data_IF_954914440729
#
_entry.id   IF_954914440729
#
_cell.length_a   1.000
_cell.length_b   1.000
_cell.length_c   1.000
_cell.angle_alpha   90.00
_cell.angle_beta   90.00
_cell.angle_gamma   90.00
#
_symmetry.space_group_name_H-M   'P 1'
#
loop_
_entity.id
_entity.type
_entity.pdbx_description
1 polymer ?
#
# COMPACT_ATOMS: atom_id res chain seq x y z
N UNK A 1 14.89 -48.97 8.81
CA UNK A 1 13.55 -48.46 9.77
C UNK A 1 13.77 -47.52 10.26
N UNK A 2 13.38 -46.77 10.45
CA UNK A 2 12.59 -45.93 11.45
C UNK A 2 13.72 -44.99 11.94
N UNK A 3 13.89 -43.57 11.59
CA UNK A 3 12.60 -42.53 11.67
C UNK A 3 12.89 -41.76 12.80
N UNK A 4 13.76 -40.43 12.50
CA UNK A 4 13.41 -39.31 14.13
C UNK A 4 12.76 -38.00 13.45
N UNK A 5 11.53 -37.98 14.01
CA UNK A 5 11.01 -36.82 13.48
C UNK A 5 11.48 -35.41 14.81
N UNK A 6 12.22 -34.95 14.38
CA UNK A 6 12.38 -33.67 15.13
C UNK A 6 11.59 -32.36 14.36
N UNK A 7 10.18 -32.20 15.49
CA UNK A 7 9.22 -31.21 15.02
C UNK A 7 9.70 -30.02 15.87
N UNK A 8 10.41 -29.38 15.18
CA UNK A 8 10.13 -27.87 15.20
C UNK A 8 8.92 -27.05 15.35
N UNK A 9 8.28 -26.33 16.15
CA UNK A 9 7.39 -25.93 16.73
C UNK A 9 7.55 -24.60 15.64
N UNK A 10 6.56 -23.57 15.04
CA UNK A 10 6.72 -22.89 14.22
C UNK A 10 6.97 -21.73 15.18
N UNK A 11 7.90 -21.29 14.76
CA UNK A 11 8.32 -19.78 15.88
C UNK A 11 7.43 -18.94 15.87
N UNK A 12 6.89 -18.19 16.62
CA UNK A 12 5.98 -17.49 16.61
C UNK A 12 6.73 -16.06 16.15
N UNK A 13 5.29 -15.48 15.32
CA UNK A 13 5.52 -14.17 14.85
C UNK A 13 5.55 -13.10 16.14
N UNK A 14 7.13 -12.79 15.59
CA UNK A 14 7.73 -11.15 16.14
C UNK A 14 7.11 -9.71 15.76
N UNK A 15 6.19 -9.68 16.89
CA UNK A 15 5.33 -8.13 16.00
C UNK A 15 6.39 -7.20 16.51
N UNK A 16 6.84 -6.11 15.62
CA UNK A 16 7.41 -4.70 15.69
C UNK A 16 6.72 -4.00 15.29
N UNK A 17 6.55 -2.98 16.31
CA UNK A 17 5.84 -1.50 16.65
C UNK A 17 6.95 -0.36 16.43
N UNK A 18 6.84 0.05 15.53
CA UNK A 18 7.61 1.53 15.20
C UNK A 18 6.86 3.01 15.51
N UNK A 19 7.56 2.95 16.52
CA UNK A 19 6.62 5.26 16.99
C UNK A 19 7.79 5.95 16.95
N UNK A 20 7.26 7.18 16.50
CA UNK A 20 7.79 8.37 16.75
C UNK A 20 8.45 8.64 18.22
N UNK A 21 9.21 9.48 18.30
CA UNK A 21 9.94 9.76 19.16
C UNK A 21 8.98 10.80 20.42
N UNK A 22 7.51 11.38 19.99
CA UNK A 22 6.89 11.73 20.54
C UNK A 22 5.44 10.56 20.94
N UNK A 23 5.73 9.23 20.74
CA UNK A 23 4.52 8.40 20.74
C UNK A 23 4.92 7.48 21.68
N UNK A 24 6.14 7.14 22.32
CA UNK A 24 6.63 6.40 23.15
C UNK A 24 5.95 5.67 24.22
N UNK A 25 5.26 6.20 24.46
CA UNK A 25 4.09 5.67 25.87
C UNK A 25 2.90 5.50 25.35
N UNK A 26 2.12 5.55 24.32
CA UNK A 26 1.52 4.63 23.56
C UNK A 26 2.06 3.54 22.97
N UNK A 27 3.30 3.27 22.21
CA UNK A 27 4.10 2.29 21.97
C UNK A 27 4.09 1.04 23.19
N UNK A 28 4.64 1.61 24.05
CA UNK A 28 5.05 0.76 25.20
C UNK A 28 3.45 0.45 25.85
N UNK A 29 2.43 0.79 25.87
CA UNK A 29 1.14 0.32 25.98
C UNK A 29 0.77 -0.39 25.26
N UNK A 30 0.96 -0.34 24.24
CA UNK A 30 0.39 -1.56 23.10
C UNK A 30 1.35 -2.63 23.12
N UNK A 31 2.48 -2.43 23.31
CA UNK A 31 3.96 -3.79 23.66
C UNK A 31 3.15 -4.49 24.83
N UNK A 32 2.92 -3.96 25.93
CA UNK A 32 2.79 -4.40 26.86
C UNK A 32 1.33 -5.37 27.08
N UNK A 33 0.18 -4.98 26.29
CA UNK A 33 -0.61 -5.51 25.84
C UNK A 33 -0.20 -6.69 24.70
N UNK A 34 0.44 -6.92 24.12
CA UNK A 34 1.06 -7.70 23.23
C UNK A 34 1.55 -8.74 23.90
N UNK A 35 2.40 -8.33 25.20
CA UNK A 35 3.14 -9.56 25.96
C UNK A 35 2.05 -10.33 26.82
N UNK A 36 1.30 -9.48 27.15
CA UNK A 36 0.08 -9.94 28.45
C UNK A 36 -0.64 -11.15 27.75
N UNK A 37 -0.68 -11.18 26.70
CA UNK A 37 -1.02 -11.84 25.38
C UNK A 37 -0.07 -12.98 25.17
N UNK A 38 1.16 -13.00 25.44
CA UNK A 38 1.77 -14.32 24.93
C UNK A 38 2.67 -13.97 23.99
N UNK A 39 2.43 -13.01 23.75
CA UNK A 39 3.28 -12.51 22.34
C UNK A 39 4.60 -11.46 22.56
N UNK A 40 5.55 -12.12 21.76
CA UNK A 40 7.31 -11.69 21.78
C UNK A 40 6.96 -9.89 21.33
N UNK A 41 7.20 -8.80 21.94
CA UNK A 41 6.71 -7.49 21.85
C UNK A 41 7.66 -6.82 22.56
N UNK A 42 8.11 -5.59 21.34
CA UNK A 42 9.38 -4.91 22.13
C UNK A 42 9.32 -3.68 21.35
N UNK A 43 9.49 -2.64 21.88
CA UNK A 43 9.58 -0.73 22.01
C UNK A 43 10.67 -0.50 21.42
N UNK A 44 11.05 0.26 20.62
CA UNK A 44 12.29 0.59 19.98
C UNK A 44 12.42 1.70 19.39
N UNK A 45 12.46 3.07 20.06
CA UNK A 45 12.99 4.29 19.64
C UNK A 45 13.87 4.28 18.05
N UNK A 46 13.49 4.90 17.42
CA UNK A 46 14.55 5.62 16.12
C UNK A 46 15.95 5.77 16.34
N UNK A 47 16.41 5.56 17.76
CA UNK A 47 17.94 5.77 17.33
C UNK A 47 18.39 4.87 17.83
N UNK A 48 17.63 3.27 17.92
CA UNK A 48 18.18 2.06 17.65
C UNK A 48 17.74 1.05 16.78
N UNK A 49 17.61 1.31 15.65
CA UNK A 49 18.08 0.36 14.93
C UNK A 49 19.25 -0.74 14.85
N UNK A 50 19.14 -1.61 15.02
CA UNK A 50 20.35 -2.34 14.77
C UNK A 50 21.18 -1.82 14.04
N UNK A 51 22.38 -1.61 13.95
CA UNK A 51 23.41 -1.21 13.03
C UNK A 51 23.76 -2.40 12.02
N UNK A 52 23.06 -3.10 11.59
CA UNK A 52 23.30 -3.82 10.50
C UNK A 52 24.98 -3.36 9.96
N UNK A 53 25.95 -4.46 10.29
CA UNK A 53 27.10 -4.31 9.61
C UNK A 53 27.05 -4.14 7.98
N UNK A 54 27.70 -2.99 7.21
CA UNK A 54 26.91 -2.65 6.09
C UNK A 54 27.95 -3.59 4.91
N UNK A 55 27.44 -4.37 4.25
CA UNK A 55 28.29 -4.68 3.22
C UNK A 55 29.01 -3.57 2.68
N UNK A 56 30.08 -4.07 1.90
CA UNK A 56 30.58 -2.97 0.96
C UNK A 56 29.75 -2.27 0.35
N UNK A 57 29.20 -0.68 0.20
CA UNK A 57 28.25 0.04 -0.54
C UNK A 57 28.93 -0.43 -1.64
N UNK A 58 27.71 -1.18 -2.64
CA UNK A 58 27.84 -0.88 -3.93
C UNK A 58 28.27 0.16 -4.52
N UNK A 59 29.40 0.17 -5.44
CA UNK A 59 29.43 1.65 -6.07
C UNK A 59 28.75 2.51 -6.18
N UNK A 60 29.07 3.98 -7.00
CA UNK A 60 28.41 4.56 -7.58
C UNK A 60 27.32 4.20 -8.21
N UNK A 61 26.82 3.54 -8.67
CA UNK A 61 26.43 2.89 -9.55
C UNK A 61 24.97 3.54 -9.66
N UNK A 62 24.06 3.63 -10.88
CA UNK A 62 22.91 3.99 -11.02
C UNK A 62 21.77 3.06 -10.61
N UNK A 63 20.77 3.56 -9.59
CA UNK A 63 19.61 2.42 -9.01
C UNK A 63 18.74 2.84 -10.61
N UNK A 64 18.21 1.70 -11.12
CA UNK A 64 17.23 1.94 -12.37
C UNK A 64 15.68 1.07 -11.81
N UNK A 65 14.61 1.30 -12.51
CA UNK A 65 13.63 0.39 -13.05
C UNK A 65 13.55 -0.11 -13.84
N UNK A 66 12.74 -1.66 -13.52
CA UNK A 66 12.81 -2.72 -14.47
C UNK A 66 11.72 -3.08 -14.42
N UNK A 67 10.74 -2.96 -14.08
CA UNK A 67 9.58 -3.29 -13.71
C UNK A 67 8.45 -2.04 -13.19
N UNK A 68 6.85 -2.20 -13.39
CA UNK A 68 6.14 -1.52 -13.00
C UNK A 68 4.75 -2.12 -12.92
N UNK A 69 3.65 -2.19 -12.17
CA UNK A 69 2.30 -2.22 -12.27
C UNK A 69 1.72 -1.57 -11.87
N UNK A 70 0.12 -1.23 -12.17
CA UNK A 70 -0.96 -0.16 -11.60
C UNK A 70 -2.38 -0.84 -11.48
N UNK A 71 -3.09 -0.19 -10.57
CA UNK A 71 -3.96 0.02 -10.86
C UNK A 71 -5.28 1.42 -10.48
N UNK A 72 -5.36 1.87 -11.46
CA UNK A 72 -5.87 3.14 -10.95
C UNK A 72 -7.36 3.63 -11.72
N UNK A 73 -7.87 4.71 -11.22
CA UNK A 73 -9.43 4.28 -12.25
C UNK A 73 -9.54 4.49 -14.02
N UNK A 74 -9.87 3.74 -14.38
CA UNK A 74 -9.54 3.73 -15.29
C UNK A 74 -8.59 2.92 -16.24
N UNK A 75 -7.80 2.51 -15.60
CA UNK A 75 -6.72 1.45 -16.12
C UNK A 75 -6.05 0.43 -15.07
N UNK A 76 -5.98 -0.54 -15.48
CA UNK A 76 -5.31 -2.21 -14.41
C UNK A 76 -4.22 -2.45 -15.79
N UNK A 77 -3.49 -0.91 -16.19
CA UNK A 77 -2.00 -1.55 -16.59
C UNK A 77 -1.37 -0.26 -16.85
N UNK A 78 -0.12 -0.47 -16.93
CA UNK A 78 0.96 1.05 -17.36
C UNK A 78 0.48 1.57 -18.67
N UNK A 79 0.18 0.37 -19.85
CA UNK A 79 -0.39 0.45 -20.98
C UNK A 79 -2.07 1.40 -21.33
N UNK A 80 -2.03 0.66 -20.44
CA UNK A 80 -3.52 1.39 -20.23
C UNK A 80 -3.56 2.57 -19.39
N UNK A 81 -2.71 3.17 -19.18
CA UNK A 81 -2.72 4.41 -18.36
C UNK A 81 -1.84 5.56 -18.97
N UNK A 82 -1.37 4.86 -19.84
CA UNK A 82 -0.59 5.49 -21.18
C UNK A 82 -1.44 6.38 -22.24
N UNK A 83 -2.69 5.51 -22.13
CA UNK A 83 -3.54 5.61 -23.28
C UNK A 83 -4.46 6.92 -22.21
N UNK A 84 -4.84 6.57 -21.38
CA UNK A 84 -5.83 7.33 -21.11
C UNK A 84 -5.12 9.17 -20.64
N UNK A 85 -3.70 8.76 -20.25
CA UNK A 85 -3.27 10.28 -20.33
C UNK A 85 -2.87 11.32 -21.63
N UNK A 86 -2.60 10.01 -22.65
CA UNK A 86 -2.48 10.94 -24.05
C UNK A 86 -3.97 11.11 -24.51
N UNK A 87 -5.26 10.65 -24.27
CA UNK A 87 -6.50 11.17 -25.22
C UNK A 87 -7.26 11.90 -23.52
N UNK A 88 -6.53 12.63 -22.29
CA UNK A 88 -6.84 13.14 -21.40
C UNK A 88 -8.20 13.05 -21.09
N UNK A 89 -8.76 11.85 -20.63
CA UNK A 89 -9.96 11.47 -20.25
C UNK A 89 -9.68 11.65 -18.66
N UNK A 90 -10.51 12.41 -18.45
CA UNK A 90 -10.55 12.34 -16.75
C UNK A 90 -11.65 10.90 -16.09
N UNK A 91 -10.62 10.60 -15.50
CA UNK A 91 -11.31 9.37 -14.39
C UNK A 91 -12.13 9.64 -13.22
N UNK A 92 -13.14 10.86 -12.86
CA UNK A 92 -13.71 11.21 -11.87
C UNK A 92 -15.45 10.35 -11.76
N UNK A 93 -15.59 9.55 -11.00
CA UNK A 93 -17.07 9.55 -11.06
C UNK A 93 -17.39 9.10 -9.33
N UNK A 94 -18.77 8.86 -9.40
CA UNK A 94 -19.91 8.36 -8.05
C UNK A 94 -19.19 7.07 -7.63
N UNK A 95 -19.42 6.82 -6.46
CA UNK A 95 -18.07 5.63 -5.99
C UNK A 95 -19.49 4.11 -6.71
N UNK A 96 -20.37 4.28 -6.55
CA UNK A 96 -21.08 3.36 -6.80
C UNK A 96 -21.74 2.14 -6.06
N UNK A 97 -21.57 1.19 -6.09
CA UNK A 97 -21.69 0.15 -4.71
C UNK A 97 -21.04 0.04 -3.08
N UNK A 98 -19.72 0.99 -3.70
CA UNK A 98 -18.81 1.11 -2.51
C UNK A 98 -19.31 1.56 -1.25
N UNK A 99 -20.15 2.99 -1.44
CA UNK A 99 -20.62 3.71 -0.36
C UNK A 99 -21.98 4.40 -0.85
N UNK A 100 -22.82 4.60 0.04
CA UNK A 100 -24.06 4.57 -0.20
C UNK A 100 -23.84 6.24 -0.31
N UNK A 101 -23.37 7.11 -1.67
CA UNK A 101 -23.00 8.76 -1.68
C UNK A 101 -24.51 9.37 -1.72
N UNK A 102 -25.68 9.14 -1.48
CA UNK A 102 -26.90 9.96 -1.29
C UNK A 102 -27.37 10.00 0.45
N UNK A 103 -26.49 8.83 0.60
CA UNK A 103 -26.99 9.37 2.45
C UNK A 103 -25.20 10.16 3.17
N UNK A 104 -24.28 10.11 2.10
CA UNK A 104 -23.41 10.94 2.77
C UNK A 104 -22.86 12.61 2.50
N UNK A 105 -23.93 12.86 1.13
CA UNK A 105 -23.98 14.35 0.41
C UNK A 105 -24.84 15.34 0.76
N UNK A 106 -24.36 16.18 0.73
CA UNK A 106 -25.13 17.80 0.83
C UNK A 106 -24.71 18.81 0.41
N UNK A 107 -25.91 19.62 -0.34
CA UNK A 107 -25.65 20.87 -1.18
C UNK A 107 -24.85 21.96 0.06
N UNK A 108 -24.66 21.34 1.36
CA UNK A 108 -24.82 22.62 2.29
C UNK A 108 -23.22 21.94 2.54
N UNK A 109 -21.98 22.72 2.18
CA UNK A 109 -20.93 22.23 3.04
C UNK A 109 -20.63 22.36 4.20
N UNK A 110 -21.69 23.22 5.15
CA UNK A 110 -21.63 23.12 6.58
C UNK A 110 -22.07 21.83 7.07
N UNK A 111 -23.22 20.96 6.68
CA UNK A 111 -23.61 20.16 7.35
C UNK A 111 -22.74 18.82 7.83
N UNK A 112 -23.19 19.01 8.98
CA UNK A 112 -22.03 18.49 9.87
C UNK A 112 -22.23 16.57 8.93
N UNK A 113 -20.88 15.69 9.24
CA UNK A 113 -20.92 14.62 8.61
C UNK A 113 -21.15 14.46 7.10
N UNK A 114 -20.78 15.16 6.51
CA UNK A 114 -21.64 14.91 4.69
C UNK A 114 -20.24 15.63 4.00
N UNK A 115 -20.31 15.22 2.86
CA UNK A 115 -19.85 15.58 1.58
C UNK A 115 -19.80 16.35 1.23
N UNK A 116 -19.69 17.64 0.61
CA UNK A 116 -20.01 18.20 -0.71
C UNK A 116 -19.81 17.66 -2.31
N UNK A 117 -18.60 17.01 -2.54
CA UNK A 117 -18.96 16.70 -3.46
C UNK A 117 -19.43 14.95 -3.50
N UNK A 118 -19.87 14.39 -4.92
CA UNK A 118 -20.08 13.27 -5.21
C UNK A 118 -18.98 12.41 -5.85
N UNK A 119 -18.56 12.84 -6.36
CA UNK A 119 -16.95 12.16 -7.57
C UNK A 119 -16.07 12.43 -6.73
N UNK A 120 -15.36 11.21 -7.05
CA UNK A 120 -13.87 10.76 -6.77
C UNK A 120 -13.47 10.05 -7.89
N UNK A 121 -11.94 9.78 -7.25
CA UNK A 121 -11.13 8.79 -8.74
C UNK A 121 -11.47 7.31 -7.85
N UNK A 122 -12.86 6.52 -8.33
CA UNK A 122 -12.92 5.34 -8.43
C UNK A 122 -12.60 4.12 -8.97
N UNK A 123 -11.81 2.92 -8.44
CA UNK A 123 -11.84 2.27 -9.79
C UNK A 123 -12.90 0.54 -9.52
N UNK A 124 -13.75 1.30 -10.73
CA UNK A 124 -14.76 0.33 -10.72
C UNK A 124 -14.12 -0.96 -11.19
N UNK A 125 -13.99 -1.39 -12.12
CA UNK A 125 -13.42 -2.35 -13.20
C UNK A 125 -12.11 -2.47 -12.79
N UNK A 126 -11.86 -3.43 -11.99
CA UNK A 126 -10.37 -4.03 -11.98
C UNK A 126 -10.22 -5.49 -12.91
N UNK A 127 -9.48 -5.48 -14.36
CA UNK A 127 -9.17 -6.62 -14.96
C UNK A 127 -7.81 -7.18 -14.32
N UNK A 128 -7.88 -8.25 -13.82
CA UNK A 128 -6.98 -8.46 -12.81
C UNK A 128 -5.87 -9.49 -13.56
N UNK A 129 -4.66 -9.28 -13.27
CA UNK A 129 -3.49 -9.94 -13.74
C UNK A 129 -4.04 -11.36 -14.05
N UNK A 130 -3.58 -12.40 -15.29
CA UNK A 130 -3.79 -13.44 -15.07
C UNK A 130 -3.53 -14.43 -13.90
N UNK A 131 -2.44 -14.81 -13.18
CA UNK A 131 -2.00 -15.33 -12.33
C UNK A 131 -3.03 -14.56 -10.83
N UNK A 132 -3.18 -13.69 -10.52
CA UNK A 132 -4.64 -13.27 -9.49
C UNK A 132 -5.58 -13.69 -9.97
N UNK A 133 -6.08 -13.56 -11.26
CA UNK A 133 -7.57 -14.35 -11.63
C UNK A 133 -7.70 -15.90 -10.98
N UNK A 134 -6.39 -16.48 -11.46
CA UNK A 134 -6.22 -17.71 -11.23
C UNK A 134 -6.66 -18.20 -10.01
N UNK A 135 -5.85 -17.10 -8.98
CA UNK A 135 -5.57 -17.59 -7.46
C UNK A 135 -7.41 -16.56 -7.01
N UNK A 136 -7.87 -16.01 -7.58
CA UNK A 136 -9.39 -15.08 -7.05
C UNK A 136 -10.42 -16.66 -7.19
N UNK A 137 -10.23 -16.99 -8.61
CA UNK A 137 -10.75 -18.22 -9.33
C UNK A 137 -10.84 -19.76 -8.25
N UNK A 138 -9.74 -19.67 -7.55
CA UNK A 138 -9.44 -20.66 -6.98
C UNK A 138 -9.83 -20.18 -5.17
N UNK A 139 -10.61 -19.15 -4.74
CA UNK A 139 -10.58 -19.00 -3.43
C UNK A 139 -9.17 -18.88 -2.50
N UNK A 140 -7.87 -18.35 -3.31
CA UNK A 140 -6.83 -18.41 -2.32
C UNK A 140 -6.18 -16.84 -2.60
N UNK A 141 -6.64 -16.03 -3.29
CA UNK A 141 -6.08 -14.37 -2.99
C UNK A 141 -7.55 -13.47 -2.08
N UNK A 142 -6.74 -12.93 -0.85
CA UNK A 142 -7.21 -12.46 -0.04
C UNK A 142 -8.14 -11.12 -0.49
N UNK A 143 -9.67 -11.54 -0.17
CA UNK A 143 -10.75 -10.46 -1.36
C UNK A 143 -11.09 -9.44 -0.52
N UNK A 144 -10.90 -8.98 0.83
CA UNK A 144 -11.89 -8.56 1.94
C UNK A 144 -11.21 -6.87 1.38
N UNK A 145 -9.81 -6.68 1.68
CA UNK A 145 -9.50 -4.94 1.11
C UNK A 145 -8.94 -5.21 -0.19
N UNK A 146 -9.76 -4.10 -1.25
CA UNK A 146 -9.43 -3.77 -2.07
C UNK A 146 -8.43 -3.46 -2.68
N UNK A 147 -7.64 -2.56 -1.46
CA UNK A 147 -6.28 -1.76 -1.77
C UNK A 147 -5.28 -2.75 -2.03
N UNK A 148 -5.29 -4.35 -0.73
CA UNK A 148 -4.61 -5.45 -0.95
C UNK A 148 -4.36 -6.28 -2.67
N UNK A 149 -6.07 -6.17 -3.15
CA UNK A 149 -6.00 -6.79 -4.33
C UNK A 149 -5.40 -5.84 -5.44
N UNK A 150 -5.45 -4.32 -5.42
CA UNK A 150 -4.92 -3.70 -6.09
C UNK A 150 -3.56 -3.46 -6.42
N UNK A 151 -2.66 -3.74 -4.97
CA UNK A 151 -1.39 -3.60 -4.40
C UNK A 151 -0.87 -4.94 -5.27
N UNK A 152 -1.49 -6.48 -4.60
CA UNK A 152 -1.24 -7.84 -5.23
C UNK A 152 -1.37 -7.58 -6.80
N UNK A 153 -2.29 -7.19 -7.22
CA UNK A 153 -2.12 -7.11 -9.46
C UNK A 153 -1.14 -6.85 -9.84
N UNK A 154 -0.47 -5.56 -9.35
CA UNK A 154 0.30 -4.71 -9.49
C UNK A 154 1.48 -5.36 -9.38
N UNK A 155 1.80 -5.83 -8.05
CA UNK A 155 2.97 -6.36 -8.02
C UNK A 155 3.66 -7.39 -8.79
N UNK A 156 2.48 -8.35 -9.41
CA UNK A 156 2.41 -9.47 -10.37
C UNK A 156 3.05 -8.65 -11.75
N UNK A 157 2.10 -8.11 -12.43
CA UNK A 157 2.84 -6.89 -13.51
C UNK A 157 4.02 -6.31 -13.66
N UNK A 158 4.56 -5.89 -12.01
CA UNK A 158 6.14 -5.23 -12.00
C UNK A 158 6.67 -6.21 -11.51
N UNK A 159 6.77 -7.32 -11.58
CA UNK A 159 7.45 -9.02 -11.77
C UNK A 159 7.08 -9.62 -13.37
N UNK A 160 6.10 -9.35 -14.37
CA UNK A 160 6.34 -9.90 -15.49
C UNK A 160 7.43 -9.76 -16.27
N UNK A 161 8.21 -10.98 -16.79
CA UNK A 161 9.40 -10.27 -17.48
C UNK A 161 10.20 -10.39 -16.85
N UNK A 162 10.48 -10.10 -15.54
CA UNK A 162 11.66 -9.88 -14.74
C UNK A 162 12.00 -11.62 -14.07
N UNK A 163 12.97 -12.32 -14.26
CA UNK A 163 13.61 -13.13 -13.59
C UNK A 163 14.37 -12.54 -12.22
N UNK A 164 14.36 -13.86 -11.04
CA UNK A 164 14.51 -13.30 -9.80
C UNK A 164 15.64 -14.63 -9.43
N UNK A 165 16.85 -14.69 -9.31
CA UNK A 165 17.60 -15.77 -9.03
C UNK A 165 17.30 -15.94 -7.47
N UNK A 166 17.70 -18.07 -7.50
CA UNK A 166 17.64 -18.01 -5.68
C UNK A 166 18.65 -17.31 -4.94
N UNK A 167 18.13 -17.16 -4.00
CA UNK A 167 18.88 -16.14 -2.72
C UNK A 167 19.28 -14.37 -3.32
N UNK A 168 18.51 -13.90 -4.27
CA UNK A 168 18.14 -12.38 -4.58
C UNK A 168 17.31 -11.88 -3.18
N UNK A 169 18.35 -11.20 -2.36
CA UNK A 169 17.56 -10.38 -1.34
C UNK A 169 16.52 -9.05 -1.35
N UNK A 170 15.23 -9.41 -1.85
CA UNK A 170 14.02 -8.76 -2.01
C UNK A 170 13.71 -7.14 -0.55
N UNK A 171 13.82 -6.37 -1.32
CA UNK A 171 13.10 -5.37 -0.35
C UNK A 171 12.05 -4.92 -0.24
N UNK A 172 10.68 -4.91 0.44
CA UNK A 172 9.71 -4.49 0.16
C UNK A 172 9.30 -2.75 1.07
N UNK A 173 9.04 -1.80 0.22
CA UNK A 173 8.38 -0.89 0.96
C UNK A 173 7.03 -0.06 0.54
N UNK A 174 5.89 -0.01 1.35
CA UNK A 174 4.58 0.18 0.36
C UNK A 174 4.44 1.18 1.31
N UNK A 175 3.90 2.40 0.63
CA UNK A 175 2.67 3.75 0.77
C UNK A 175 1.37 2.98 1.21
N UNK A 176 1.06 3.13 2.30
CA UNK A 176 -0.27 2.99 2.64
C UNK A 176 -0.50 3.28 4.05
N UNK A 177 -1.66 4.16 4.02
CA UNK A 177 -2.23 5.05 5.37
C UNK A 177 -3.67 4.64 5.79
N UNK A 178 -3.39 4.47 7.57
CA UNK A 178 -4.00 3.47 8.25
C UNK A 178 -5.96 3.81 7.89
N UNK A 179 -6.26 5.29 7.03
CA UNK A 179 -7.50 5.26 7.05
C UNK A 179 -7.60 5.66 5.15
N UNK A 180 -6.93 4.69 4.45
CA UNK A 180 -6.99 4.13 3.18
C UNK A 180 -7.56 2.65 3.20
N UNK A 181 -7.67 2.28 4.34
CA UNK A 181 -8.43 0.49 3.69
C UNK A 181 -10.16 0.88 4.15
N UNK A 182 -10.47 0.52 3.02
CA UNK A 182 -12.25 -0.08 2.80
C UNK A 182 -12.91 -0.87 4.09
N UNK A 183 -12.29 -2.03 3.63
CA UNK A 183 -12.70 -3.20 5.04
C UNK A 183 -11.88 -2.44 6.62
N UNK A 184 -11.16 -1.45 6.56
CA UNK A 184 -10.41 -1.17 7.40
C UNK A 184 -11.53 -0.06 8.42
N UNK A 185 -12.54 0.73 7.30
CA UNK A 185 -13.19 1.44 7.93
C UNK A 185 -14.59 0.65 8.42
N UNK A 186 -14.90 -0.44 7.61
CA UNK A 186 -16.27 -0.81 7.60
C UNK A 186 -15.66 -1.61 9.16
N UNK A 187 -15.06 -2.53 9.35
CA UNK A 187 -14.32 -3.13 10.34
C UNK A 187 -14.95 -1.97 11.79
N UNK A 188 -13.73 -1.25 11.95
CA UNK A 188 -13.91 0.02 12.53
C UNK A 188 -15.68 0.38 13.24
N UNK A 189 -15.65 0.79 12.31
CA UNK A 189 -17.82 0.82 12.31
C UNK A 189 -18.55 0.12 12.64
N UNK A 190 -18.25 -0.97 12.57
CA UNK A 190 -18.99 -2.17 13.07
C UNK A 190 -18.22 -2.61 14.79
N UNK A 191 -17.25 -2.58 14.74
CA UNK A 191 -16.67 -2.73 16.26
C UNK A 191 -16.99 -1.26 17.38
N UNK A 192 -16.60 -0.71 16.53
CA UNK A 192 -16.92 0.69 17.52
C UNK A 192 -19.19 0.50 18.16
N UNK A 193 -19.81 0.42 16.68
CA UNK A 193 -20.88 -0.04 17.60
C UNK A 193 -21.26 -1.01 18.74
N UNK A 194 -20.03 -2.09 18.68
CA UNK A 194 -20.29 -3.03 19.58
C UNK A 194 -20.07 -2.61 20.86
N UNK A 195 -18.66 -1.66 20.88
CA UNK A 195 -18.49 -0.96 22.36
C UNK A 195 -19.38 -0.27 22.51
N UNK A 196 -20.04 0.64 22.07
CA UNK A 196 -21.20 1.00 22.54
C UNK A 196 -22.40 0.56 23.19
N UNK A 197 -22.76 -0.81 22.60
CA UNK A 197 -23.92 -1.74 22.65
C UNK A 197 -23.65 -2.79 23.73
N UNK A 198 -21.76 -2.93 23.98
CA UNK A 198 -21.96 -4.05 24.77
C UNK A 198 -21.06 -5.25 23.98
N UNK A 199 -19.71 -5.28 24.85
CA UNK A 199 -18.69 -6.05 23.73
C UNK A 199 -19.09 -7.55 23.66
N UNK A 200 -20.16 -8.02 24.06
CA UNK A 200 -20.88 -9.31 23.70
C UNK A 200 -22.15 -9.43 22.57
N UNK A 201 -22.23 -8.36 22.05
CA UNK A 201 -23.44 -7.85 21.38
C UNK A 201 -23.04 -8.35 19.81
N UNK A 202 -23.90 -9.01 18.86
CA UNK A 202 -23.56 -9.69 18.04
C UNK A 202 -24.28 -8.07 17.24
N UNK A 203 -23.49 -7.90 15.74
CA UNK A 203 -23.91 -6.98 14.97
C UNK A 203 -25.37 -7.17 14.78
N UNK A 204 -26.12 -5.75 14.84
CA UNK A 204 -27.22 -5.92 14.21
C UNK A 204 -27.55 -5.66 13.07
N UNK A 205 -28.39 -6.84 12.12
CA UNK A 205 -28.69 -6.77 10.93
C UNK A 205 -28.08 -5.98 9.82
N UNK A 206 -28.84 -4.45 10.40
CA UNK A 206 -28.55 -3.44 9.36
C UNK A 206 -27.39 -2.77 9.64
N UNK A 207 -26.06 -2.83 10.36
CA UNK A 207 -24.77 -2.80 10.54
C UNK A 207 -23.87 -3.35 9.68
N UNK A 208 -24.41 -4.81 9.69
CA UNK A 208 -23.73 -5.36 8.66
C UNK A 208 -23.93 -5.46 7.37
N UNK A 209 -25.18 -4.95 7.24
CA UNK A 209 -25.67 -4.90 5.33
C UNK A 209 -25.21 -3.81 5.26
N UNK A 210 -24.83 -2.79 5.79
CA UNK A 210 -24.49 -1.44 5.42
C UNK A 210 -22.69 -1.14 5.47
N UNK A 211 -22.08 -2.25 6.05
CA UNK A 211 -20.96 -2.21 5.88
C UNK A 211 -20.65 -3.84 6.36
N UNK A 212 -20.71 -4.51 4.56
CA UNK A 212 -20.39 -5.68 4.92
C UNK A 212 -18.56 -6.35 4.71
N UNK A 213 -18.23 -5.17 3.95
CA UNK A 213 -17.04 -5.42 3.79
C UNK A 213 -15.84 -5.35 5.66
N UNK A 214 -16.81 -5.39 7.02
CA UNK A 214 -16.17 -5.31 8.07
C UNK A 214 -15.66 -6.69 8.29
N UNK A 215 -14.61 -6.78 9.71
CA UNK A 215 -14.37 -7.78 10.11
C UNK A 215 -14.49 -8.13 11.76
N UNK A 216 -14.56 -8.82 11.80
CA UNK A 216 -14.35 -9.23 13.30
C UNK A 216 -12.73 -8.47 13.74
N UNK A 217 -12.00 -9.82 13.02
CA UNK A 217 -10.63 -9.48 12.73
C UNK A 217 -10.46 -8.02 12.37
N UNK A 218 -9.99 -6.98 13.41
CA UNK A 218 -9.60 -5.67 12.86
C UNK A 218 -7.82 -5.73 12.92
N UNK A 219 -6.99 -6.83 13.44
CA UNK A 219 -5.85 -6.57 13.54
C UNK A 219 -5.30 -6.86 12.28
N UNK A 220 -6.09 -8.05 11.34
CA UNK A 220 -6.27 -8.26 9.75
C UNK A 220 -6.29 -7.43 8.95
N UNK A 221 -7.02 -6.61 9.49
CA UNK A 221 -7.46 -4.84 8.38
C UNK A 221 -6.32 -4.27 8.11
N UNK A 222 -5.12 -4.15 9.48
CA UNK A 222 -4.05 -3.05 9.59
C UNK A 222 -3.08 -3.38 8.29
N UNK A 223 -2.54 -2.05 7.69
CA UNK A 223 -2.06 -1.57 6.61
C UNK A 223 -0.77 -2.90 6.48
N UNK A 224 -0.28 -3.09 7.16
CA UNK A 224 0.80 -4.33 7.72
C UNK A 224 0.14 -5.53 7.14
N UNK A 225 -0.57 -5.86 7.48
CA UNK A 225 -1.05 -6.99 7.17
C UNK A 225 -1.87 -6.89 5.65
N UNK A 226 -2.58 -6.22 5.32
CA UNK A 226 -2.79 -6.16 3.75
C UNK A 226 -1.55 -6.08 2.86
N UNK A 227 -0.60 -5.51 3.13
CA UNK A 227 0.61 -5.36 2.11
C UNK A 227 1.63 -6.65 2.43
N UNK A 228 1.20 -7.56 3.51
CA UNK A 228 2.21 -8.97 4.00
C UNK A 228 1.18 -10.10 2.79
N UNK A 229 0.29 -9.71 2.82
CA UNK A 229 -0.76 -10.78 2.43
C UNK A 229 -0.89 -10.49 0.77
N UNK A 230 -0.67 -9.75 0.40
CA UNK A 230 -0.74 -9.02 -0.94
C UNK A 230 0.67 -8.95 -1.50
N UNK A 231 1.91 -9.36 -0.90
CA UNK A 231 3.10 -9.96 -1.55
C UNK A 231 3.43 -11.82 -1.50
N UNK A 232 2.70 -12.33 -0.01
CA UNK A 232 2.48 -13.51 0.17
C UNK A 232 2.68 -14.41 -1.02
N UNK A 233 3.58 -15.44 -1.15
CA UNK A 233 3.24 -16.41 -2.55
C UNK A 233 3.70 -15.50 -3.74
N UNK A 234 3.91 -14.63 -3.98
CA UNK A 234 4.65 -13.95 -5.34
C UNK A 234 6.25 -13.33 -4.86
N UNK A 235 6.33 -13.34 -3.57
CA UNK A 235 7.80 -12.31 -3.33
C UNK A 235 8.26 -12.72 -1.86
N UNK A 236 9.00 -13.26 -1.11
CA UNK A 236 10.01 -13.26 0.02
C UNK A 236 10.80 -12.20 0.48
N UNK A 237 10.14 -10.76 1.23
CA UNK A 237 10.98 -10.03 1.05
C UNK A 237 11.77 -10.36 2.52
N UNK A 238 13.40 -9.91 2.41
CA UNK A 238 13.81 -9.58 3.75
C UNK A 238 13.09 -8.74 4.93
N UNK A 239 12.61 -7.55 4.18
CA UNK A 239 12.13 -6.92 5.08
C UNK A 239 10.98 -6.26 4.54
N UNK A 240 10.28 -5.68 5.17
CA UNK A 240 8.70 -5.21 4.24
C UNK A 240 8.34 -4.35 5.36
N UNK A 241 8.36 -3.03 4.78
CA UNK A 241 8.18 -1.70 5.74
C UNK A 241 6.77 -1.00 4.78
N UNK A 242 6.01 -0.32 6.07
CA UNK A 242 4.45 0.16 5.72
C UNK A 242 5.18 1.58 5.79
N UNK A 243 5.00 2.67 5.01
CA UNK A 243 5.03 4.20 4.79
C UNK A 243 3.92 4.69 5.20
N UNK A 244 3.38 5.32 6.11
CA UNK A 244 2.69 6.06 6.23
C UNK A 244 3.13 7.47 6.51
N UNK A 245 3.53 8.72 5.40
CA UNK A 245 3.53 9.84 5.19
C UNK A 245 2.35 10.96 5.07
N UNK A 246 1.40 10.26 4.98
CA UNK A 246 0.10 10.75 3.74
C UNK A 246 0.31 10.75 2.76
N UNK A 247 0.02 12.09 2.02
CA UNK A 247 0.03 12.14 0.46
C UNK A 247 1.46 11.80 0.06
N UNK A 248 2.68 11.94 0.51
CA UNK A 248 3.92 11.45 -0.25
C UNK A 248 4.60 10.04 0.11
N UNK A 249 3.42 9.39 0.49
CA UNK A 249 3.90 7.79 1.22
C UNK A 249 4.32 6.72 0.32
N UNK A 250 3.64 7.01 -0.75
CA UNK A 250 4.28 6.09 -2.43
C UNK A 250 5.81 7.08 -2.70
N UNK A 251 6.13 7.75 -2.37
CA UNK A 251 7.59 8.55 -3.10
C UNK A 251 8.30 8.60 -1.52
N UNK A 252 7.93 8.29 -0.51
CA UNK A 252 9.07 7.63 0.39
C UNK A 252 9.47 6.61 0.24
N UNK A 253 8.03 5.30 0.02
CA UNK A 253 8.84 4.16 -0.28
C UNK A 253 10.06 4.35 -1.55
N UNK A 254 10.16 4.71 -1.94
CA UNK A 254 11.56 4.88 -2.93
C UNK A 254 12.57 5.38 -2.46
N UNK A 255 12.99 6.36 -1.51
CA UNK A 255 14.00 6.77 -0.78
C UNK A 255 13.82 5.46 0.39
N UNK A 256 13.27 4.15 1.45
CA UNK A 256 13.98 3.36 1.51
C UNK A 256 13.96 2.40 0.39
N UNK A 257 13.37 2.05 -0.61
CA UNK A 257 14.22 0.84 -1.51
C UNK A 257 15.69 1.65 -1.50
N UNK A 258 15.49 2.74 -2.11
CA UNK A 258 16.94 3.44 -2.96
C UNK A 258 17.96 2.75 -1.53
N UNK A 259 17.84 3.44 -0.08
CA UNK A 259 18.63 3.13 0.43
C UNK A 259 19.02 1.51 0.62
N UNK A 260 17.88 0.91 0.93
CA UNK A 260 18.14 -0.63 0.89
C UNK A 260 19.20 -1.33 -0.01
N UNK A 261 18.86 -0.95 -1.64
CA UNK A 261 20.03 -1.20 -2.45
C UNK A 261 21.35 0.05 -2.07
N UNK A 262 21.42 0.58 -1.84
CA UNK A 262 23.23 1.31 -2.08
C UNK A 262 23.66 1.03 -1.16
N UNK A 263 22.79 1.13 0.58
CA UNK A 263 23.47 -0.18 1.84
C UNK A 263 23.64 -1.66 1.45
N UNK A 264 23.45 -1.96 0.78
CA UNK A 264 23.67 -3.39 0.59
C UNK A 264 23.13 -4.46 1.41
N UNK A 265 21.94 -3.97 1.91
CA UNK A 265 20.88 -4.98 2.36
C UNK A 265 19.36 -5.59 1.72
N UNK A 266 19.53 -5.01 0.41
CA UNK A 266 18.54 -5.66 -0.95
C UNK A 266 19.20 -5.76 -2.34
N UNK A 267 19.37 -6.61 -2.93
CA UNK A 267 19.81 -6.81 -4.35
C UNK A 267 18.53 -6.28 -4.83
N UNK A 268 17.40 -6.22 -4.30
CA UNK A 268 15.87 -5.64 -5.01
C UNK A 268 15.21 -4.99 -4.41
N UNK A 269 14.72 -3.69 -4.70
CA UNK A 269 13.53 -3.24 -4.16
C UNK A 269 11.92 -3.42 -4.83
N UNK A 270 10.95 -3.59 -3.77
CA UNK A 270 9.54 -2.92 -4.22
C UNK A 270 8.98 -2.06 -3.49
N UNK A 271 8.70 -1.16 -4.51
CA UNK A 271 8.65 0.38 -3.89
C UNK A 271 7.50 0.78 -4.45
N UNK A 272 6.14 1.26 -3.33
CA UNK A 272 4.74 1.75 -4.06
C UNK A 272 4.04 2.30 -3.66
N UNK A 273 2.56 2.19 -3.42
CA UNK A 273 1.41 2.57 -2.89
C UNK A 273 0.35 1.87 -2.80
N UNK A 274 -0.39 1.97 -1.86
CA UNK A 274 -2.22 1.23 -2.56
C UNK A 274 -2.90 2.07 -1.69
N UNK A 275 -4.21 2.64 -1.62
CA UNK A 275 -4.78 3.44 -1.27
C UNK A 275 -6.32 3.56 -1.57
N UNK A 276 -7.26 3.52 -1.33
CA UNK A 276 -8.98 3.11 -1.28
C UNK A 276 -9.26 4.65 -0.57
N UNK A 277 -10.53 4.89 -1.61
CA UNK A 277 -11.16 5.80 -1.29
C UNK A 277 -13.04 5.68 -0.34
N UNK A 278 -12.93 6.42 0.67
CA UNK A 278 -14.28 5.69 1.31
C UNK A 278 -14.46 7.00 1.93
N UNK A 279 -15.90 6.27 2.95
CA UNK A 279 -17.06 7.54 3.24
C UNK A 279 -16.19 8.50 4.80
N UNK A 280 -15.25 7.93 5.58
CA UNK A 280 -14.65 8.88 6.37
C UNK A 280 -13.50 9.72 5.55
N UNK A 281 -13.01 9.27 4.57
CA UNK A 281 -12.05 10.25 3.60
C UNK A 281 -12.49 11.19 2.69
N UNK A 282 -13.93 10.83 2.51
CA UNK A 282 -14.31 11.92 1.82
C UNK A 282 -14.94 13.31 2.35
N UNK A 283 -15.85 12.63 3.38
CA UNK A 283 -16.52 13.56 4.82
C UNK A 283 -15.12 14.29 5.39
N UNK A 284 -14.39 13.78 5.74
CA UNK A 284 -13.16 14.31 6.56
C UNK A 284 -12.43 15.34 5.47
N UNK A 285 -11.92 15.13 4.21
CA UNK A 285 -11.56 16.26 3.46
C UNK A 285 -12.71 17.39 2.98
N UNK A 286 -14.19 16.88 2.75
CA UNK A 286 -15.36 17.99 2.69
C UNK A 286 -14.94 18.68 3.78
N UNK A 287 -15.00 18.50 5.29
CA UNK A 287 -14.65 19.75 6.69
C UNK A 287 -13.53 20.00 6.43
N UNK A 288 -12.53 19.76 5.76
CA UNK A 288 -11.56 20.70 5.82
C UNK A 288 -11.49 21.57 4.65
N UNK A 289 -12.58 21.62 4.16
CA UNK A 289 -12.66 22.84 2.64
C UNK A 289 -11.41 21.97 1.18
N UNK A 290 -11.32 20.55 1.18
CA UNK A 290 -9.75 20.29 1.12
C UNK A 290 -10.38 19.64 -0.42
N UNK A 291 -11.69 19.24 -1.01
CA UNK A 291 -12.41 19.09 -2.01
C UNK A 291 -12.91 20.24 -2.65
N UNK A 292 -12.40 19.59 -4.70
CA UNK A 292 -12.95 20.57 -5.38
C UNK A 292 -14.19 20.17 -5.79
N UNK A 293 -15.25 21.43 -5.47
CA UNK A 293 -16.32 21.41 -5.91
C UNK A 293 -17.24 20.67 -7.05
N UNK A 294 -16.16 21.35 -8.05
CA UNK A 294 -16.66 20.30 -9.44
C UNK A 294 -16.57 18.83 -9.49
N UNK A 295 -16.14 18.48 -8.41
CA UNK A 295 -15.49 17.09 -8.48
C UNK A 295 -14.27 16.91 -9.68
N UNK A 296 -13.38 17.75 -9.88
CA UNK A 296 -12.21 17.98 -11.13
C UNK A 296 -11.18 18.46 -10.23
N UNK A 297 -9.69 17.78 -10.29
CA UNK A 297 -8.83 17.97 -9.68
C UNK A 297 -8.24 19.48 -11.08
N UNK A 298 -8.68 20.88 -10.73
CA UNK A 298 -8.05 21.61 -11.96
C UNK A 298 -6.50 21.94 -11.76
N UNK A 299 -5.48 21.63 -11.57
CA UNK A 299 -4.26 21.44 -11.26
C UNK A 299 -3.57 22.98 -12.11
N UNK A 300 -3.06 23.57 -11.13
CA UNK A 300 -2.66 24.77 -11.80
C UNK A 300 -3.59 26.36 -12.22
N UNK A 301 -4.78 25.92 -12.51
CA UNK A 301 -6.03 26.74 -13.32
C UNK A 301 -6.14 27.83 -12.23
N UNK A 302 -6.55 29.12 -13.05
CA UNK A 302 -7.38 30.31 -12.16
C UNK A 302 -8.61 29.70 -10.92
N UNK A 303 -9.30 29.03 -11.61
CA UNK A 303 -10.49 28.31 -11.14
C UNK A 303 -10.14 26.99 -10.14
N UNK A 304 -8.83 27.02 -9.87
CA UNK A 304 -8.94 25.71 -8.94
C UNK A 304 -9.51 25.65 -7.49
N UNK A 305 -9.83 25.11 -6.84
CA UNK A 305 -10.83 25.02 -5.09
C UNK A 305 -11.05 23.78 -4.44
N UNK A 306 -9.67 23.20 -5.04
CA UNK A 306 -9.68 21.90 -4.42
C UNK A 306 -9.49 20.52 -5.00
N UNK A 307 -8.74 19.53 -4.43
CA UNK A 307 -8.19 18.12 -4.68
C UNK A 307 -9.52 17.42 -4.89
N UNK A 308 -9.18 16.45 -5.56
CA UNK A 308 -9.84 15.02 -5.44
C UNK A 308 -9.11 13.43 -5.30
N UNK A 309 -9.76 12.81 -4.09
CA UNK A 309 -9.31 11.53 -3.60
C UNK A 309 -9.41 10.52 -4.87
N UNK A 310 -8.43 10.03 -5.11
CA UNK A 310 -8.21 8.66 -6.00
C UNK A 310 -7.94 6.91 -5.27
N UNK A 311 -8.72 6.30 -5.81
CA UNK A 311 -8.41 5.13 -5.29
C UNK A 311 -6.98 4.59 -6.15
N UNK A 312 -6.11 3.28 -5.95
CA UNK A 312 -5.24 2.79 -6.25
C UNK A 312 -4.19 1.86 -5.84
N UNK A 313 -3.12 1.48 -6.31
CA UNK A 313 -2.05 0.63 -6.36
C UNK A 313 -0.97 0.97 -7.31
N UNK A 314 0.31 1.46 -7.32
CA UNK A 314 1.29 1.55 -8.05
C UNK A 314 2.54 0.94 -7.36
N UNK A 315 2.87 -0.26 -7.52
CA UNK A 315 4.34 -1.00 -6.98
C UNK A 315 5.52 -0.19 -8.45
N UNK A 316 6.59 -0.25 -8.06
CA UNK A 316 7.46 -0.38 -9.09
C UNK A 316 8.79 -1.24 -8.24
N UNK A 317 9.35 -1.73 -9.74
CA UNK A 317 10.42 -2.39 -9.24
C UNK A 317 11.90 -1.75 -9.40
N UNK A 318 12.97 -1.91 -8.19
CA UNK A 318 14.18 -1.03 -8.38
C UNK A 318 15.49 -2.16 -8.50
N UNK A 319 16.47 -1.63 -9.06
CA UNK A 319 17.94 -1.94 -8.82
C UNK A 319 19.06 -1.47 -9.06
N UNK A 320 20.05 -2.12 -8.10
CA UNK A 320 21.92 -1.52 -8.18
C UNK A 320 22.40 -1.82 -9.70
N UNK A 321 22.96 -1.09 -10.65
CA UNK A 321 23.68 -1.37 -11.53
C UNK A 321 25.56 -1.21 -11.49
N UNK A 322 26.07 -2.63 -11.53
CA UNK A 322 27.45 -2.69 -11.77
C UNK A 322 27.13 -3.37 -13.23
N UNK A 323 28.37 -3.12 -13.99
CA UNK A 323 28.41 -4.02 -15.19
C UNK A 323 27.95 -5.39 -15.33
N UNK A 324 26.51 -5.38 -16.13
CA UNK A 324 26.20 -6.65 -16.56
C UNK A 324 25.31 -6.31 -18.02
N UNK A 325 25.69 -6.99 -19.34
CA UNK A 325 25.35 -6.77 -20.73
C UNK A 325 23.93 -7.31 -20.87
N UNK A 326 22.68 -6.35 -20.48
CA UNK A 326 21.67 -6.33 -21.04
C UNK A 326 21.57 -6.70 -22.78
N UNK A 327 21.18 -7.70 -23.25
CA UNK A 327 20.85 -8.06 -24.36
C UNK A 327 19.58 -6.78 -24.63
N UNK A 328 19.52 -6.52 -25.75
CA UNK A 328 18.04 -5.37 -26.10
C UNK A 328 16.56 -5.94 -26.35
N UNK A 329 16.58 -7.09 -25.74
CA UNK A 329 15.27 -8.10 -25.56
C UNK A 329 14.36 -7.57 -24.09
N UNK A 330 14.33 -6.67 -23.25
CA UNK A 330 14.19 -6.38 -22.30
C UNK A 330 13.39 -4.76 -22.45
N UNK A 331 11.72 -4.57 -22.84
CA UNK A 331 11.31 -3.55 -22.57
C UNK A 331 11.28 -2.31 -21.13
N UNK A 332 12.55 -1.55 -21.45
CA UNK A 332 12.47 -0.49 -20.48
C UNK A 332 11.65 0.64 -20.49
N UNK A 333 11.36 0.81 -19.41
CA UNK A 333 10.08 2.06 -19.12
C UNK A 333 10.24 2.37 -18.03
N UNK A 334 10.80 3.50 -17.85
CA UNK A 334 10.99 4.61 -16.92
C UNK A 334 12.67 4.58 -16.54
N UNK A 335 13.70 5.44 -17.39
CA UNK A 335 15.14 5.61 -17.50
C UNK A 335 14.71 6.60 -16.60
N UNK A 336 15.61 7.09 -15.15
CA UNK A 336 16.05 7.80 -14.09
C UNK A 336 17.37 7.94 -14.29
N UNK A 337 17.99 8.61 -14.93
CA UNK A 337 19.70 8.85 -15.45
C UNK A 337 20.22 9.73 -14.40
N UNK A 338 20.91 9.84 -13.41
CA UNK A 338 21.97 10.44 -12.56
C UNK A 338 23.04 9.98 -13.10
N UNK A 339 23.97 10.67 -13.48
CA UNK A 339 25.39 10.21 -13.95
C UNK A 339 26.48 11.49 -12.96
N UNK A 340 27.67 10.99 -12.11
CA UNK A 340 28.33 11.59 -11.85
C UNK A 340 29.64 10.87 -12.66
N UNK A 341 29.95 12.20 -13.85
CA UNK A 341 31.30 11.90 -14.32
C UNK A 341 32.33 11.74 -13.79
N UNK A 342 33.30 11.18 -13.78
CA UNK A 342 34.61 10.91 -12.72
C UNK A 342 35.60 11.44 -13.95
N UNK A 343 36.13 12.37 -13.70
CA UNK A 343 37.07 12.93 -14.97
C UNK A 343 38.66 12.03 -14.93
N UNK A 344 38.67 11.59 -15.76
CA UNK A 344 39.99 10.45 -15.83
C UNK A 344 41.29 11.59 -15.28
N UNK A 345 41.82 10.95 -14.94
CA UNK A 345 43.72 11.35 -14.77
C UNK A 345 44.06 10.44 -16.02
N UNK A 346 44.99 11.72 -16.29
CA UNK A 346 46.06 11.28 -17.58
C UNK A 346 47.11 10.41 -16.65
#
# INVERSE_FOLDING_TARGET
>A
MADGTGGGAPRPPRYRVEAAAADRAAAEAAAAELRARGLDAAVRTAGSLPSLTAGAPAGPGAIVAVGMGLAVPGACSPDELWDLLRDRVPQFSEPGGRMDIDALWSADPAAPDKTYTRTSGFIHDLRPHPRLRAELAAGRAPQREPSGLWLRHSVLQALDGVRLDAGTRTFAAVGMTADGGHAAEHSLLRHGTRLLAGPAAADPEPLAALYPAGSPDLAGTAPYRVVRDALAGIADPVETVVVDTACSSSLYSFDFGMRALREGRADVALCGGAYSVNAQTMVLFAKLDGLARGGLVRSLDRGADGACRAAGGTPRRLWPHDDAELSAADGVYARLRLRRVRETPL
#
